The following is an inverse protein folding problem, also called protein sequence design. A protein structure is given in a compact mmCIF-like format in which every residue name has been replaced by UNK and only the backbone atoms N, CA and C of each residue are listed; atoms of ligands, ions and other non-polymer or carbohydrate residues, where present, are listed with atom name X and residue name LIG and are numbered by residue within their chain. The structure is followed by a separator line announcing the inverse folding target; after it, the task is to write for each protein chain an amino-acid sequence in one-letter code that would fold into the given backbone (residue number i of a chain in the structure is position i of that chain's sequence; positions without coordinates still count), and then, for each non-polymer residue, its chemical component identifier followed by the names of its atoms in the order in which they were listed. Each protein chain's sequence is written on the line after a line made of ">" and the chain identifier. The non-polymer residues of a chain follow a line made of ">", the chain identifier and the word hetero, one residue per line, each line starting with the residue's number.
data_IF_915045354280
#
_entry.id   IF_915045354280
#
_cell.length_a   1.000
_cell.length_b   1.000
_cell.length_c   1.000
_cell.angle_alpha   90.00
_cell.angle_beta   90.00
_cell.angle_gamma   90.00
#
_symmetry.space_group_name_H-M   'P 1'
#
loop_
_entity.id
_entity.type
_entity.pdbx_description
1 polymer ?
#
# COMPACT_ATOMS: atom_id res chain seq x y z
N UNK A 1 11.31 27.89 0.48
CA UNK A 1 10.52 27.12 1.79
C UNK A 1 9.69 26.24 0.95
N UNK A 2 10.11 25.20 0.60
CA UNK A 2 9.67 23.87 -0.09
C UNK A 2 8.49 23.37 0.57
N UNK A 3 7.27 23.95 0.62
CA UNK A 3 6.40 22.85 1.17
C UNK A 3 6.23 21.75 1.27
N UNK A 4 6.48 20.64 1.64
CA UNK A 4 6.05 19.21 1.98
C UNK A 4 5.34 18.75 1.41
N UNK A 5 5.07 18.22 0.21
CA UNK A 5 3.22 17.44 0.09
C UNK A 5 2.66 16.79 1.24
N UNK A 6 1.37 17.49 1.13
CA UNK A 6 0.53 16.30 2.66
C UNK A 6 0.95 15.33 2.35
N UNK A 7 1.25 14.14 3.66
CA UNK A 7 1.03 12.85 3.70
C UNK A 7 -0.02 12.20 3.32
N UNK A 8 0.31 11.12 1.97
CA UNK A 8 -0.48 10.56 1.30
C UNK A 8 -1.85 9.70 2.02
N UNK A 9 -2.15 10.45 3.51
CA UNK A 9 -3.40 9.97 4.09
C UNK A 9 -4.43 10.78 4.85
N UNK A 10 -3.80 12.21 4.30
CA UNK A 10 -4.33 13.38 4.62
C UNK A 10 -5.83 13.49 3.97
N UNK A 11 -6.71 13.07 5.08
CA UNK A 11 -8.31 13.34 4.44
C UNK A 11 -8.65 14.74 4.05
N UNK A 12 -8.25 15.52 3.94
CA UNK A 12 -8.56 17.32 3.26
C UNK A 12 -7.85 17.40 2.44
N UNK A 13 -7.12 16.04 1.61
CA UNK A 13 -7.05 16.65 -0.25
C UNK A 13 -8.48 16.39 -0.88
N UNK A 14 -8.68 17.61 -1.03
CA UNK A 14 -10.46 17.46 -2.48
C UNK A 14 -9.67 17.12 -3.56
N UNK A 15 -8.80 16.25 -4.11
CA UNK A 15 -8.86 15.39 -5.36
C UNK A 15 -9.19 13.93 -4.75
N UNK A 16 -10.30 13.55 -5.81
CA UNK A 16 -10.51 12.59 -5.45
C UNK A 16 -9.76 10.99 -5.47
N UNK A 17 -9.36 10.05 -4.86
CA UNK A 17 -7.72 9.22 -4.60
C UNK A 17 -8.97 7.79 -4.96
N UNK A 18 -8.85 7.37 -6.05
CA UNK A 18 -8.63 5.42 -6.50
C UNK A 18 -8.01 4.86 -5.49
N UNK A 19 -8.89 4.19 -4.56
CA UNK A 19 -8.77 3.28 -4.08
C UNK A 19 -9.07 1.38 -4.35
N UNK A 20 -7.73 0.89 -4.88
CA UNK A 20 -8.25 -0.39 -5.42
C UNK A 20 -7.95 -1.72 -4.43
N UNK A 21 -8.94 -2.54 -4.55
CA UNK A 21 -8.58 -4.04 -3.91
C UNK A 21 -9.16 -5.03 -5.15
N UNK A 22 -7.89 -6.16 -5.07
CA UNK A 22 -8.19 -7.06 -5.97
C UNK A 22 -8.14 -8.38 -5.10
N UNK A 23 -9.68 -9.20 -4.94
CA UNK A 23 -10.24 -10.42 -4.86
C UNK A 23 -9.22 -11.37 -5.56
N UNK A 24 -8.84 -12.09 -5.08
CA UNK A 24 -8.55 -13.84 -5.39
C UNK A 24 -9.13 -14.90 -4.70
N UNK A 25 -9.99 -14.81 -4.87
CA UNK A 25 -11.24 -15.99 -5.15
C UNK A 25 -11.45 -15.72 -3.39
N UNK A 26 -12.01 -16.19 -2.59
CA UNK A 26 -12.02 -16.60 -0.78
C UNK A 26 -10.67 -16.32 -0.13
N UNK A 27 -9.83 -16.55 -0.56
CA UNK A 27 -8.61 -17.24 0.29
C UNK A 27 -7.04 -15.63 0.08
N UNK A 28 -7.43 -14.89 -0.69
CA UNK A 28 -6.34 -13.81 -1.26
C UNK A 28 -7.24 -12.53 -1.61
N UNK A 29 -6.62 -11.50 -0.58
CA UNK A 29 -6.71 -9.86 -0.92
C UNK A 29 -5.46 -9.31 -1.07
N UNK A 30 -5.22 -8.29 -2.42
CA UNK A 30 -4.48 -7.75 -2.57
C UNK A 30 -5.20 -5.73 -2.71
N UNK A 31 -4.58 -5.32 -1.40
CA UNK A 31 -5.23 -3.68 -1.58
C UNK A 31 -4.02 -2.43 -0.93
N UNK A 32 -4.42 -1.32 -1.24
CA UNK A 32 -3.32 -0.31 -0.82
C UNK A 32 -2.56 -0.65 0.58
N UNK A 33 -2.74 -1.05 1.85
CA UNK A 33 -2.31 -1.00 2.48
C UNK A 33 -1.39 -2.39 2.95
N UNK A 34 -1.84 -3.54 2.06
CA UNK A 34 -0.22 -4.88 1.67
C UNK A 34 0.47 -3.85 0.27
N UNK A 35 0.27 -3.27 -0.58
CA UNK A 35 0.85 -3.04 -1.70
C UNK A 35 1.62 -1.92 -0.63
N UNK A 36 1.03 -0.85 -0.09
CA UNK A 36 1.99 -0.26 0.95
C UNK A 36 3.68 -0.50 2.04
N UNK A 37 2.78 -1.43 2.60
CA UNK A 37 3.28 -2.51 3.42
C UNK A 37 4.94 -2.92 2.28
N UNK A 38 4.23 -3.34 1.51
CA UNK A 38 5.49 -3.83 0.77
C UNK A 38 6.48 -2.78 0.10
N UNK A 39 6.23 -1.44 -0.22
CA UNK A 39 6.64 -0.73 -0.36
C UNK A 39 7.55 -0.13 0.37
N UNK A 40 7.12 -0.30 1.96
CA UNK A 40 7.79 0.53 2.84
C UNK A 40 8.68 -0.38 3.02
N UNK A 41 8.77 -1.88 3.11
CA UNK A 41 9.51 -3.09 2.84
C UNK A 41 10.62 -2.84 2.47
N UNK A 42 10.80 -2.41 1.12
CA UNK A 42 11.33 -2.29 0.00
C UNK A 42 12.29 -1.10 0.27
N UNK A 43 11.72 -0.21 1.20
CA UNK A 43 12.76 1.03 1.13
C UNK A 43 13.47 0.76 2.35
N UNK A 44 13.03 0.34 3.43
CA UNK A 44 13.25 0.29 4.74
C UNK A 44 14.38 -0.85 5.31
N UNK A 45 14.10 -1.95 4.73
CA UNK A 45 14.83 -3.06 4.83
C UNK A 45 13.67 -3.81 6.26
N UNK A 46 12.95 -3.38 6.83
CA UNK A 46 12.41 -3.69 8.17
C UNK A 46 10.73 -3.97 8.36
N UNK A 47 10.45 -4.98 8.35
CA UNK A 47 8.40 -4.95 8.58
C UNK A 47 8.69 -4.23 10.30
N UNK A 48 9.53 -4.22 10.67
CA UNK A 48 9.38 -3.35 12.33
C UNK A 48 9.23 -2.05 11.51
N UNK A 49 10.21 -1.40 10.64
CA UNK A 49 9.98 -0.19 10.44
C UNK A 49 9.37 0.07 9.45
N UNK A 50 8.42 -0.69 8.76
CA UNK A 50 7.42 -0.52 7.85
C UNK A 50 6.19 -0.53 8.56
N UNK A 51 5.98 -1.48 9.50
CA UNK A 51 4.58 -1.42 10.54
C UNK A 51 4.90 0.31 10.93
N UNK A 52 5.94 0.42 11.72
CA UNK A 52 5.86 2.07 12.24
C UNK A 52 5.49 2.86 11.55
N UNK A 53 5.88 3.44 10.22
CA UNK A 53 5.72 4.20 9.31
C UNK A 53 4.28 4.44 8.98
N UNK A 54 3.10 2.70 8.78
CA UNK A 54 2.14 3.30 8.87
C UNK A 54 1.21 2.81 9.62
N UNK A 55 2.04 3.43 11.14
CA UNK A 55 0.95 3.22 12.43
C UNK A 55 0.81 2.09 12.87
N UNK A 56 1.13 0.97 12.30
CA UNK A 56 0.54 -0.08 13.09
C UNK A 56 1.35 -1.13 13.72
N UNK A 57 0.76 -1.71 14.80
CA UNK A 57 1.96 -2.43 15.54
C UNK A 57 2.93 -3.53 14.43
N UNK A 58 4.05 -3.66 15.16
CA UNK A 58 4.09 -5.23 14.56
C UNK A 58 3.81 -6.59 14.05
N UNK A 59 3.07 -6.69 14.99
CA UNK A 59 2.43 -8.17 15.07
C UNK A 59 1.21 -8.10 13.90
N UNK A 60 0.82 -7.04 13.71
CA UNK A 60 0.06 -6.19 12.45
C UNK A 60 0.69 -6.65 11.30
N UNK A 61 2.13 -5.59 11.24
CA UNK A 61 2.87 -5.87 10.09
C UNK A 61 2.90 -7.44 9.23
N UNK A 62 3.52 -8.02 10.18
CA UNK A 62 3.86 -9.51 10.39
C UNK A 62 2.57 -10.10 9.51
N UNK A 63 1.83 -9.93 10.50
CA UNK A 63 0.61 -10.78 10.25
C UNK A 63 0.22 -10.66 8.72
N UNK A 64 -0.16 -9.27 8.18
CA UNK A 64 -0.38 -9.26 6.80
C UNK A 64 0.84 -9.76 5.47
N UNK A 65 2.26 -9.56 6.48
CA UNK A 65 3.38 -10.43 5.35
C UNK A 65 2.89 -11.88 5.15
N UNK A 66 2.46 -12.52 6.43
CA UNK A 66 2.30 -13.99 6.18
C UNK A 66 1.07 -14.35 5.37
N UNK A 67 0.04 -13.31 5.61
CA UNK A 67 -0.91 -13.87 4.87
C UNK A 67 -0.70 -13.53 3.17
N UNK A 68 0.59 -12.63 2.70
CA UNK A 68 0.94 -12.47 1.81
C UNK A 68 1.61 -13.50 1.43
N UNK A 69 2.75 -13.86 1.59
CA UNK A 69 3.62 -14.78 1.50
C UNK A 69 2.93 -16.26 1.50
N UNK A 70 1.50 -16.58 2.32
CA UNK A 70 1.18 -18.05 1.74
C UNK A 70 0.23 -17.72 1.00
N UNK A 71 -0.43 -16.52 0.49
CA UNK A 71 -0.93 -16.27 -0.93
C UNK A 71 -0.71 -16.40 -2.13
N UNK A 72 0.97 -16.38 -2.08
CA UNK A 72 1.18 -16.55 -3.98
C UNK A 72 1.81 -17.59 -3.51
N UNK A 73 2.64 -18.01 -4.69
CA UNK A 73 3.05 -19.14 -5.29
C UNK A 73 4.90 -18.92 -4.81
N UNK A 74 4.94 -17.99 -4.16
CA UNK A 74 6.38 -18.16 -3.80
C UNK A 74 6.29 -16.91 -2.51
N UNK A 75 7.13 -16.90 -1.54
CA UNK A 75 6.61 -16.12 -0.41
C UNK A 75 7.49 -14.31 -1.32
N UNK A 76 6.51 -13.58 -0.49
CA UNK A 76 6.63 -12.37 -0.99
C UNK A 76 7.47 -11.23 -0.33
N UNK A 77 7.55 -11.48 0.76
CA UNK A 77 8.78 -11.19 1.71
C UNK A 77 9.51 -12.05 2.23
N UNK A 78 10.95 -12.46 2.33
CA UNK A 78 11.63 -12.51 2.81
C UNK A 78 12.83 -12.06 3.94
N UNK A 79 12.51 -12.89 5.10
CA UNK A 79 13.53 -12.53 6.19
C UNK A 79 15.03 -12.91 6.27
N UNK A 80 15.96 -11.82 6.82
CA UNK A 80 17.31 -12.61 7.09
C UNK A 80 17.59 -12.65 8.48
N UNK A 81 17.81 -14.00 8.65
CA UNK A 81 18.03 -14.27 10.07
C UNK A 81 19.27 -13.96 10.36
N UNK A 82 19.03 -12.95 11.66
CA UNK A 82 20.31 -12.46 12.63
C UNK A 82 21.37 -11.33 12.15
N UNK A 83 21.64 -10.58 13.03
CA UNK A 83 22.84 -9.74 13.50
C UNK A 83 21.89 -8.71 14.62
N UNK A 84 23.25 -7.80 15.20
CA UNK A 84 23.42 -7.38 16.54
C UNK A 84 22.42 -6.76 16.61
N UNK A 85 21.67 -6.12 15.13
CA UNK A 85 20.91 -5.19 15.26
C UNK A 85 19.17 -5.37 15.37
N UNK A 86 19.05 -6.42 15.21
CA UNK A 86 17.49 -7.11 14.63
C UNK A 86 17.43 -7.39 13.19
N UNK A 87 16.67 -8.23 12.82
CA UNK A 87 16.29 -9.17 11.70
C UNK A 87 15.78 -8.19 10.62
N UNK A 88 16.60 -8.15 9.26
CA UNK A 88 16.09 -7.65 8.42
C UNK A 88 14.79 -8.65 7.48
N UNK A 89 14.24 -8.20 6.39
CA UNK A 89 13.68 -7.85 5.44
C UNK A 89 13.74 -7.33 4.24
N UNK A 90 13.27 -8.30 3.58
CA UNK A 90 13.50 -7.77 1.89
C UNK A 90 12.67 -8.10 1.07
N UNK A 91 11.56 -7.44 -0.54
CA UNK A 91 11.16 -8.66 -0.81
C UNK A 91 11.75 -9.14 -1.81
N UNK A 92 11.24 -10.07 -2.28
CA UNK A 92 11.41 -11.39 -2.82
C UNK A 92 11.17 -10.59 -4.52
N UNK A 93 11.91 -11.43 -5.75
CA UNK A 93 11.69 -11.09 -7.06
C UNK A 93 10.20 -11.13 -7.31
N UNK A 94 9.74 -12.29 -6.40
CA UNK A 94 7.98 -12.28 -6.62
C UNK A 94 7.25 -11.40 -5.77
N UNK A 95 7.45 -10.82 -4.65
CA UNK A 95 7.36 -9.25 -4.15
C UNK A 95 7.18 -8.30 -4.66
N UNK A 96 8.53 -8.00 -5.64
CA UNK A 96 8.67 -6.86 -6.53
C UNK A 96 7.75 -7.09 -7.82
N UNK A 97 7.41 -7.99 -8.24
CA UNK A 97 6.38 -8.56 -9.69
C UNK A 97 5.00 -8.20 -9.41
N UNK A 98 4.69 -8.39 -8.38
CA UNK A 98 3.46 -8.32 -7.51
C UNK A 98 3.26 -7.26 -7.30
N UNK A 99 4.01 -6.05 -6.63
CA UNK A 99 3.72 -4.63 -6.09
C UNK A 99 3.76 -4.16 -7.71
N UNK A 100 4.28 -4.52 -8.48
CA UNK A 100 4.62 -3.92 -9.53
C UNK A 100 3.53 -4.09 -10.60
N UNK A 101 2.68 -4.90 -10.67
CA UNK A 101 1.62 -5.14 -11.59
C UNK A 101 0.62 -4.42 -10.45
N UNK A 102 0.45 -4.82 -8.99
CA UNK A 102 -0.57 -3.86 -8.79
C UNK A 102 -0.31 -2.22 -9.18
N UNK A 103 0.61 -2.25 -8.88
CA UNK A 103 0.93 -0.17 -9.11
C UNK A 103 0.79 -0.05 -10.91
N UNK A 104 0.71 -1.20 -11.39
CA UNK A 104 0.12 -0.69 -13.20
C UNK A 104 -1.22 -1.08 -12.99
N UNK A 105 -2.21 -1.86 -12.38
CA UNK A 105 -3.37 -2.01 -12.66
C UNK A 105 -3.95 -0.56 -12.08
N UNK A 106 -3.61 0.06 -10.63
CA UNK A 106 -3.89 1.52 -10.19
C UNK A 106 -3.80 2.63 -10.94
N UNK A 107 -2.60 2.30 -11.50
CA UNK A 107 -2.30 3.48 -12.77
C UNK A 107 -3.19 3.69 -13.87
N UNK A 108 -3.50 2.37 -14.57
CA UNK A 108 -4.60 2.07 -15.48
C UNK A 108 -6.21 2.32 -14.98
N UNK A 109 -6.15 2.00 -14.34
CA UNK A 109 -7.91 2.01 -13.35
C UNK A 109 -7.81 3.86 -13.19
N UNK A 110 -7.01 4.41 -12.60
CA UNK A 110 -6.86 5.47 -12.43
C UNK A 110 -7.27 6.81 -14.18
N UNK A 111 -6.11 6.13 -14.71
CA UNK A 111 -6.04 6.90 -16.09
C UNK A 111 -7.41 6.73 -16.86
N UNK A 112 -7.69 5.04 -16.94
CA UNK A 112 -9.47 4.91 -17.86
C UNK A 112 -10.91 5.74 -17.52
N UNK A 113 -10.58 5.60 -15.09
CA UNK A 113 -11.56 6.56 -14.70
C UNK A 113 -11.59 7.87 -15.00
N UNK A 114 -10.18 8.29 -15.29
CA UNK A 114 -10.18 9.83 -14.83
C UNK A 114 -11.17 10.71 -15.65
N UNK A 115 -12.27 10.57 -16.76
CA UNK A 115 -12.98 11.59 -16.98
C UNK A 115 -14.43 11.54 -15.85
N UNK A 116 -14.91 10.05 -15.49
CA UNK A 116 -15.76 9.48 -14.58
C UNK A 116 -15.23 10.47 -13.28
N UNK A 117 -13.99 10.35 -12.93
CA UNK A 117 -14.08 10.60 -11.19
C UNK A 117 -13.43 11.92 -11.48
N UNK A 118 -13.35 12.80 -12.51
CA UNK A 118 -13.79 14.65 -12.87
C UNK A 118 -15.34 15.29 -12.72
N UNK A 119 -15.87 13.95 -13.53
CA UNK A 119 -17.59 14.29 -13.23
C UNK A 119 -18.31 13.72 -11.83
N UNK A 120 -17.41 12.74 -11.00
CA UNK A 120 -18.01 12.84 -9.80
C UNK A 120 -17.60 13.79 -8.92
N UNK A 121 -16.55 14.49 -8.61
CA UNK A 121 -16.19 15.78 -8.58
C UNK A 121 -17.00 16.61 -8.93
N UNK A 122 -17.05 17.08 -9.84
CA UNK A 122 -17.94 18.08 -9.93
C UNK A 122 -19.40 18.33 -9.47
N UNK A 123 -19.80 16.92 -9.64
CA UNK A 123 -21.39 16.88 -8.42
C UNK A 123 -20.57 16.48 -7.08
N UNK A 124 -20.06 16.61 -6.30
CA UNK A 124 -19.51 16.85 -4.94
C UNK A 124 -20.45 18.45 -4.65
N UNK A 125 -21.03 18.34 -4.10
CA UNK A 125 -21.55 19.86 -3.02
C UNK A 125 -20.21 20.08 -2.31
N UNK A 126 -19.86 21.47 -2.38
CA UNK A 126 -19.05 22.29 -1.26
C UNK A 126 -19.46 21.39 0.38
N UNK A 127 -18.66 20.17 0.46
CA UNK A 127 -18.62 20.01 1.95
C UNK A 127 -17.58 20.67 2.45
N UNK A 128 -17.53 21.82 2.30
CA UNK A 128 -16.66 22.86 2.98
C UNK A 128 -17.58 23.65 4.11
N UNK A 129 -17.11 23.37 5.33
CA UNK A 129 -17.67 23.85 6.56
C UNK A 129 -19.33 22.56 7.13
N UNK A 130 -18.88 21.57 7.56
CA UNK A 130 -19.13 20.92 9.08
C UNK A 130 -18.06 20.44 9.61
N UNK A 131 -17.09 20.27 10.93
CA UNK A 131 -17.44 20.97 11.61
C UNK A 131 -16.12 21.85 12.73
#
# INVERSE_FOLDING_TARGET
>A
MTELPPPPDSDDDPDPRLRLRILFGDSAMLGPGKAELLDHIAETGSIAAAGRAMSMSYKRAWSLVEEMNRAFRAPLVERNRGGTRGGGARLTETGERVLAHYRRVERAAAAAGAEDIAALKSLLSDMSHQK
#
